data_IF_913215211620
#
_entry.id   IF_913215211620
#
_cell.length_a   1.000
_cell.length_b   1.000
_cell.length_c   1.000
_cell.angle_alpha   90.00
_cell.angle_beta   90.00
_cell.angle_gamma   90.00
#
_symmetry.space_group_name_H-M   'P 1'
#
loop_
_entity.id
_entity.type
_entity.pdbx_description
1 polymer ?
#
# COMPACT_ATOMS: atom_id res chain seq x y z
N UNK A 1 -50.54 67.51 -25.42
CA UNK A 1 -50.79 67.35 -24.63
C UNK A 1 -50.32 66.41 -23.69
N UNK A 2 -49.29 66.75 -22.97
CA UNK A 2 -49.87 67.51 -21.55
C UNK A 2 -50.27 66.77 -20.63
N UNK A 3 -49.52 65.80 -20.16
CA UNK A 3 -50.12 65.67 -18.36
C UNK A 3 -48.96 65.26 -17.46
N UNK A 4 -48.19 65.97 -16.66
CA UNK A 4 -47.12 65.62 -15.32
C UNK A 4 -48.26 64.69 -14.60
N UNK A 5 -47.43 63.60 -13.85
CA UNK A 5 -47.65 63.47 -12.55
C UNK A 5 -46.38 63.05 -11.93
N UNK A 6 -46.13 63.12 -10.71
CA UNK A 6 -44.70 63.47 -9.87
C UNK A 6 -45.46 62.48 -8.74
N UNK A 7 -45.13 61.59 -8.16
CA UNK A 7 -45.41 60.99 -6.56
C UNK A 7 -44.14 60.31 -5.91
N UNK A 8 -43.51 61.10 -5.23
CA UNK A 8 -42.67 60.68 -3.81
C UNK A 8 -43.31 59.88 -2.88
N UNK A 9 -42.96 59.11 -2.55
CA UNK A 9 -43.54 58.39 -1.08
C UNK A 9 -42.07 57.23 -0.57
N UNK A 10 -40.79 58.17 0.20
CA UNK A 10 -41.03 58.12 1.30
C UNK A 10 -40.45 56.81 2.11
N UNK A 11 -39.12 57.16 2.27
CA UNK A 11 -38.31 55.95 3.19
C UNK A 11 -39.10 55.68 4.85
N UNK A 12 -38.27 54.62 5.02
CA UNK A 12 -39.08 53.37 5.82
C UNK A 12 -37.75 52.55 5.89
N UNK A 13 -36.43 53.09 7.17
CA UNK A 13 -36.27 52.67 8.17
C UNK A 13 -36.40 51.14 9.13
N UNK A 14 -35.28 50.15 7.66
CA UNK A 14 -35.46 48.78 8.12
C UNK A 14 -34.25 47.98 7.30
N UNK A 15 -33.29 48.83 7.52
CA UNK A 15 -32.03 48.52 7.16
C UNK A 15 -30.61 47.89 8.74
N UNK A 16 -31.28 47.62 9.21
CA UNK A 16 -30.31 47.72 10.58
C UNK A 16 -30.02 46.37 11.30
N UNK A 17 -30.91 45.05 10.95
CA UNK A 17 -30.85 43.98 11.82
C UNK A 17 -30.44 42.57 11.09
N UNK A 18 -30.59 42.43 9.59
CA UNK A 18 -30.32 41.71 9.22
C UNK A 18 -29.07 41.12 8.58
N UNK A 19 -28.07 41.82 8.64
CA UNK A 19 -26.43 41.80 8.39
C UNK A 19 -25.38 41.29 9.30
N UNK A 20 -26.00 41.50 10.36
CA UNK A 20 -25.12 41.51 12.18
C UNK A 20 -25.45 39.80 12.13
N UNK A 21 -26.08 39.30 11.70
CA UNK A 21 -26.41 37.88 11.94
C UNK A 21 -25.99 36.73 11.21
N UNK A 22 -25.37 37.37 9.90
CA UNK A 22 -24.75 36.25 8.60
C UNK A 22 -23.30 36.24 8.75
N UNK A 23 -22.66 37.51 9.37
CA UNK A 23 -21.34 37.19 9.82
C UNK A 23 -20.92 36.19 10.90
N UNK A 24 -22.21 36.16 11.98
CA UNK A 24 -21.86 35.44 13.15
C UNK A 24 -21.73 33.51 12.92
N UNK A 25 -22.71 33.85 11.48
CA UNK A 25 -22.85 32.01 11.53
C UNK A 25 -21.67 31.80 10.20
N UNK A 26 -20.95 32.62 9.86
CA UNK A 26 -19.52 32.46 9.20
C UNK A 26 -18.18 32.34 9.94
N UNK A 27 -18.23 32.88 10.66
CA UNK A 27 -16.85 32.61 11.75
C UNK A 27 -17.33 31.90 12.90
N UNK A 28 -18.74 31.41 13.07
CA UNK A 28 -18.77 29.85 14.00
C UNK A 28 -18.61 28.43 13.42
N UNK A 29 -18.15 28.01 12.35
CA UNK A 29 -17.81 27.24 11.84
C UNK A 29 -16.48 26.64 10.99
N UNK A 30 -15.69 27.31 11.22
CA UNK A 30 -14.18 27.31 11.26
C UNK A 30 -13.24 26.47 11.90
N UNK A 31 -13.73 26.41 13.31
CA UNK A 31 -13.10 25.57 14.17
C UNK A 31 -13.35 24.13 14.64
N UNK A 32 -13.56 23.23 14.14
CA UNK A 32 -13.65 21.82 14.09
C UNK A 32 -13.11 20.84 13.69
N UNK A 33 -12.01 21.62 12.61
CA UNK A 33 -10.87 20.95 12.05
C UNK A 33 -10.07 20.35 12.03
N UNK A 34 -9.81 20.34 13.94
CA UNK A 34 -8.57 20.08 14.40
C UNK A 34 -8.92 19.22 15.68
N UNK A 35 -8.22 18.16 15.69
CA UNK A 35 -7.86 16.85 16.43
C UNK A 35 -8.83 15.64 16.08
N UNK A 36 -8.98 14.85 15.33
CA UNK A 36 -9.01 13.73 14.68
C UNK A 36 -7.93 12.80 14.21
N UNK A 37 -6.51 13.19 14.27
CA UNK A 37 -6.11 11.73 14.16
C UNK A 37 -6.57 10.52 14.97
N UNK A 38 -7.35 9.86 14.12
CA UNK A 38 -8.04 8.58 14.64
C UNK A 38 -7.01 7.68 15.06
N UNK A 39 -7.08 6.97 15.77
CA UNK A 39 -6.36 5.46 15.96
C UNK A 39 -5.43 5.05 14.54
N UNK A 40 -4.10 5.27 14.34
CA UNK A 40 -3.85 4.87 13.16
C UNK A 40 -3.91 3.18 13.72
N UNK A 41 -4.98 2.76 13.08
CA UNK A 41 -5.05 1.13 12.86
C UNK A 41 -3.77 0.67 12.30
N UNK A 42 -2.86 0.52 13.25
CA UNK A 42 -1.73 -0.57 12.43
C UNK A 42 -2.27 -1.94 12.19
N UNK A 43 -2.97 -1.88 10.98
CA UNK A 43 -3.68 -3.16 10.88
C UNK A 43 -2.44 -4.23 10.75
N UNK A 44 -0.84 -3.92 10.81
CA UNK A 44 0.08 -4.51 10.75
C UNK A 44 1.10 -4.04 11.93
N UNK A 45 1.01 -4.51 13.26
CA UNK A 45 1.90 -4.67 14.32
C UNK A 45 3.36 -3.39 13.74
N UNK A 46 3.83 -2.50 14.70
CA UNK A 46 5.19 -2.19 14.21
C UNK A 46 6.02 -3.58 14.14
N UNK A 47 6.89 -4.03 13.26
CA UNK A 47 7.54 -5.20 13.44
C UNK A 47 8.62 -4.60 14.10
N UNK A 48 9.13 -5.40 15.42
CA UNK A 48 9.92 -5.51 16.52
C UNK A 48 11.25 -5.80 15.43
N UNK A 49 12.49 -5.38 15.50
CA UNK A 49 13.24 -6.07 14.81
C UNK A 49 14.25 -7.24 16.01
N UNK A 50 14.05 -6.80 17.52
CA UNK A 50 14.53 -8.10 18.11
C UNK A 50 13.96 -9.15 18.47
N UNK A 51 12.69 -9.23 17.79
CA UNK A 51 12.34 -10.63 17.47
C UNK A 51 12.38 -11.38 16.48
N UNK A 52 13.31 -10.56 15.79
CA UNK A 52 14.01 -11.65 14.01
C UNK A 52 14.77 -12.44 14.26
N UNK A 53 14.79 -13.64 13.33
CA UNK A 53 15.91 -14.52 13.16
C UNK A 53 16.35 -14.67 11.81
N UNK A 54 17.54 -15.27 11.62
CA UNK A 54 17.72 -15.82 10.19
C UNK A 54 16.70 -16.27 9.90
N UNK A 55 16.28 -17.44 9.97
CA UNK A 55 15.27 -18.65 9.77
C UNK A 55 16.24 -19.73 9.31
N UNK A 56 15.50 -21.17 9.26
CA UNK A 56 16.16 -22.08 8.61
C UNK A 56 15.71 -22.24 7.25
N UNK A 57 16.30 -22.16 5.72
CA UNK A 57 16.15 -22.22 4.93
C UNK A 57 14.80 -23.52 4.71
N UNK A 58 14.23 -22.92 4.33
CA UNK A 58 13.04 -24.49 3.67
C UNK A 58 12.98 -24.93 2.22
N UNK A 59 13.60 -25.77 2.10
CA UNK A 59 13.49 -26.38 0.41
C UNK A 59 12.67 -26.49 -0.04
N UNK A 60 11.17 -26.72 0.97
CA UNK A 60 9.91 -26.86 0.01
C UNK A 60 9.58 -25.63 -0.56
N UNK A 61 9.79 -24.58 0.51
CA UNK A 61 9.64 -23.32 0.18
C UNK A 61 10.50 -22.37 -1.27
N UNK A 62 11.29 -23.17 -1.59
CA UNK A 62 12.20 -22.67 -2.60
C UNK A 62 11.41 -23.77 -4.17
N UNK A 63 11.36 -24.94 -4.09
CA UNK A 63 10.75 -25.79 -4.97
C UNK A 63 9.73 -25.27 -5.54
N UNK A 64 8.32 -24.69 -4.75
CA UNK A 64 7.28 -24.62 -4.56
C UNK A 64 7.07 -23.01 -5.44
N UNK A 65 8.13 -22.36 -4.99
CA UNK A 65 8.43 -20.85 -5.29
C UNK A 65 9.07 -20.86 -6.92
N UNK A 66 9.56 -21.83 -7.55
CA UNK A 66 10.31 -22.01 -8.27
C UNK A 66 9.72 -23.34 -9.71
N UNK A 67 8.57 -23.88 -8.92
CA UNK A 67 7.77 -24.38 -9.96
C UNK A 67 6.71 -24.02 -10.30
N UNK A 68 6.12 -22.63 -9.23
CA UNK A 68 4.89 -22.28 -9.64
C UNK A 68 4.26 -21.29 -10.99
N UNK A 69 3.57 -22.11 -11.23
CA UNK A 69 3.62 -21.39 -12.98
C UNK A 69 1.69 -20.66 -13.16
N UNK A 70 1.51 -20.14 -12.32
CA UNK A 70 -0.22 -19.68 -12.74
C UNK A 70 -0.05 -18.36 -12.80
N UNK A 71 1.05 -17.48 -12.14
CA UNK A 71 1.15 -15.80 -12.95
C UNK A 71 3.47 -16.18 -12.55
N UNK A 72 3.45 -14.45 -12.82
CA UNK A 72 5.14 -14.24 -12.72
C UNK A 72 4.75 -13.63 -11.28
N UNK A 73 6.34 -14.86 -10.53
CA UNK A 73 6.51 -14.32 -9.10
C UNK A 73 8.15 -13.66 -9.45
N UNK A 74 7.84 -12.73 -8.07
CA UNK A 74 9.06 -12.51 -8.34
C UNK A 74 9.60 -12.43 -6.71
N UNK A 75 11.27 -12.52 -5.86
CA UNK A 75 11.21 -12.58 -4.86
C UNK A 75 12.59 -12.40 -4.83
N UNK A 76 13.71 -12.51 -3.38
CA UNK A 76 15.08 -11.67 -3.74
C UNK A 76 15.72 -12.97 -3.86
N UNK A 77 15.69 -14.14 -3.92
CA UNK A 77 16.00 -15.57 -3.53
C UNK A 77 15.82 -16.50 -2.24
N UNK A 78 16.79 -17.42 -2.24
CA UNK A 78 16.61 -18.45 -1.23
C UNK A 78 17.52 -17.43 -0.02
N UNK A 79 17.92 -16.52 0.32
CA UNK A 79 18.42 -15.82 1.43
C UNK A 79 18.54 -14.33 0.64
N UNK A 80 18.19 -13.60 1.98
CA UNK A 80 18.48 -12.03 1.78
C UNK A 80 18.31 -11.17 2.92
N UNK A 81 19.91 -10.63 2.96
CA UNK A 81 20.52 -10.37 4.12
C UNK A 81 20.69 -10.81 5.21
N UNK A 82 20.90 -12.65 4.92
CA UNK A 82 21.31 -13.54 6.55
C UNK A 82 19.26 -13.98 6.62
N UNK A 83 18.13 -13.52 6.18
CA UNK A 83 17.02 -14.28 6.49
C UNK A 83 16.85 -14.75 5.25
N UNK A 84 16.50 -16.59 5.27
CA UNK A 84 16.48 -17.31 4.48
C UNK A 84 15.13 -17.10 4.42
N UNK A 85 14.40 -17.83 3.24
CA UNK A 85 13.21 -18.00 2.50
C UNK A 85 12.54 -19.14 3.68
N UNK A 86 11.91 -19.22 4.42
CA UNK A 86 11.36 -20.06 5.30
C UNK A 86 10.27 -20.69 5.32
N UNK A 87 9.25 -19.75 4.08
CA UNK A 87 7.87 -20.16 3.80
C UNK A 87 7.10 -20.05 2.50
N UNK A 88 6.59 -20.84 1.75
CA UNK A 88 5.88 -20.39 0.85
C UNK A 88 4.55 -20.70 0.40
N UNK A 89 3.44 -19.76 0.29
CA UNK A 89 2.16 -20.00 0.71
C UNK A 89 1.64 -19.23 -0.28
N UNK A 90 0.56 -20.25 -1.12
CA UNK A 90 -0.81 -19.55 -2.04
C UNK A 90 -1.96 -19.63 -1.56
N UNK A 91 -2.37 -18.27 -1.60
CA UNK A 91 -4.06 -18.43 -1.25
C UNK A 91 -4.97 -18.15 -2.36
N UNK A 92 -5.78 -19.33 -2.47
CA UNK A 92 -6.64 -18.42 -3.23
C UNK A 92 -8.16 -18.34 -2.75
N UNK A 93 -9.60 -17.93 -3.05
CA UNK A 93 -10.55 -17.76 -3.15
C UNK A 93 -11.14 -16.38 -2.85
N UNK A 94 -12.18 -16.18 -3.10
CA UNK A 94 -13.84 -14.87 -2.93
C UNK A 94 -13.10 -13.75 -3.56
N UNK A 95 -11.96 -13.84 -4.98
CA UNK A 95 -11.51 -12.92 -5.73
C UNK A 95 -10.42 -12.06 -5.10
N UNK A 96 -9.70 -12.93 -3.99
CA UNK A 96 -8.16 -13.11 -3.55
C UNK A 96 -7.58 -14.12 -4.27
N UNK A 97 -6.50 -14.00 -5.06
CA UNK A 97 -5.16 -14.99 -5.36
C UNK A 97 -3.95 -14.40 -4.95
N UNK A 98 -3.21 -14.86 -4.36
CA UNK A 98 -1.51 -14.13 -3.97
C UNK A 98 -0.81 -15.11 -3.63
N UNK A 99 0.40 -15.08 -3.55
CA UNK A 99 1.72 -15.86 -3.29
C UNK A 99 2.11 -15.17 -2.19
N UNK A 100 2.53 -15.55 -0.93
CA UNK A 100 3.52 -15.25 0.07
C UNK A 100 5.03 -15.88 -0.13
N UNK A 101 6.01 -15.17 -0.37
CA UNK A 101 7.28 -15.45 0.31
C UNK A 101 7.75 -14.55 1.69
N UNK A 102 8.05 -15.61 2.33
CA UNK A 102 8.52 -15.26 3.81
C UNK A 102 9.28 -15.47 4.02
N UNK A 103 10.67 -14.32 4.73
CA UNK A 103 11.92 -14.68 5.09
C UNK A 103 12.27 -14.16 6.49
N UNK A 104 12.85 -15.20 7.25
CA UNK A 104 13.10 -15.11 7.86
C UNK A 104 12.29 -15.46 9.28
N UNK A 105 12.50 -16.00 10.42
CA UNK A 105 12.01 -15.93 11.36
C UNK A 105 11.37 -14.66 12.12
N UNK A 106 9.54 -14.54 12.75
CA UNK A 106 9.69 -14.20 14.27
C UNK A 106 8.69 -14.77 15.23
N UNK A 107 9.71 -14.85 16.42
CA UNK A 107 8.56 -15.16 17.58
C UNK A 107 7.48 -14.43 18.23
N UNK A 108 6.35 -14.75 18.08
CA UNK A 108 5.14 -14.15 18.63
C UNK A 108 5.44 -14.24 19.99
N UNK A 109 5.60 -12.97 20.85
CA UNK A 109 5.53 -13.17 22.73
C UNK A 109 4.39 -14.63 23.04
N UNK A 110 5.13 -15.40 23.62
CA UNK A 110 3.91 -16.80 24.19
C UNK A 110 2.94 -16.19 25.17
N UNK A 111 3.16 -15.11 25.26
CA UNK A 111 1.98 -13.89 26.17
C UNK A 111 0.75 -13.58 25.35
N UNK A 112 0.71 -13.35 23.70
CA UNK A 112 0.03 -12.93 23.25
C UNK A 112 -1.01 -14.10 22.49
N UNK A 113 -2.29 -13.45 22.82
CA UNK A 113 -3.60 -14.43 22.11
C UNK A 113 -3.48 -14.27 20.65
N UNK A 114 -3.08 -13.27 20.30
CA UNK A 114 -3.17 -13.02 18.45
C UNK A 114 -1.69 -13.39 17.97
N UNK A 115 -1.39 -14.02 16.39
CA UNK A 115 -0.01 -13.59 16.01
C UNK A 115 0.21 -12.68 15.74
N UNK A 116 1.01 -11.99 16.70
CA UNK A 116 1.19 -10.46 16.57
C UNK A 116 2.63 -10.09 15.72
N UNK A 117 3.25 -10.98 15.26
CA UNK A 117 4.71 -11.02 15.08
C UNK A 117 4.63 -10.78 13.38
N UNK A 118 5.24 -9.74 13.02
CA UNK A 118 5.46 -9.72 11.26
C UNK A 118 7.28 -9.82 11.17
N UNK A 119 7.63 -11.28 9.95
CA UNK A 119 8.74 -11.44 9.73
C UNK A 119 9.39 -10.17 9.15
N UNK A 120 10.53 -9.96 9.23
CA UNK A 120 11.60 -9.63 8.80
C UNK A 120 11.49 -9.07 7.35
N UNK A 121 11.09 -9.62 6.34
CA UNK A 121 10.60 -9.31 5.45
C UNK A 121 9.48 -10.89 4.76
N UNK A 122 8.64 -9.97 4.28
CA UNK A 122 7.68 -10.62 3.75
C UNK A 122 7.19 -9.81 1.97
N UNK A 123 6.89 -11.02 0.74
CA UNK A 123 7.03 -10.28 -0.29
C UNK A 123 5.98 -11.30 -0.82
N UNK A 124 4.80 -10.29 -0.96
CA UNK A 124 3.22 -10.93 -1.40
C UNK A 124 3.13 -10.43 -2.78
N UNK A 125 2.85 -11.46 -3.66
CA UNK A 125 2.04 -11.41 -5.14
C UNK A 125 1.09 -11.78 -5.07
N UNK A 126 0.25 -10.32 -6.09
CA UNK A 126 -1.40 -10.66 -6.03
C UNK A 126 -1.16 -10.65 -7.90
N UNK A 127 -1.97 -11.53 -7.91
CA UNK A 127 -2.66 -11.84 -9.41
C UNK A 127 -3.23 -10.36 -10.55
N UNK A 128 -2.84 -10.04 -11.14
CA UNK A 128 -3.34 -8.66 -11.79
C UNK A 128 -4.71 -8.73 -11.30
N UNK A 129 -5.21 -7.69 -11.17
CA UNK A 129 -6.95 -6.72 -10.49
C UNK A 129 -7.15 -7.50 -9.66
N UNK A 130 -6.64 -8.25 -8.65
CA UNK A 130 -6.92 -8.40 -7.36
C UNK A 130 -6.74 -7.43 -5.99
N UNK A 131 -5.97 -6.08 -6.83
CA UNK A 131 -5.71 -4.94 -5.93
C UNK A 131 -6.29 -3.80 -6.52
N UNK A 132 -6.74 -2.60 -5.71
CA UNK A 132 -6.85 -1.64 -6.67
C UNK A 132 -5.92 -1.01 -7.81
N UNK A 133 -6.32 -0.61 -8.68
CA UNK A 133 -5.41 0.41 -9.11
C UNK A 133 -4.93 1.82 -8.27
N UNK A 134 -3.66 2.08 -8.95
CA UNK A 134 -2.72 3.03 -7.98
C UNK A 134 -4.11 4.14 -7.78
N UNK A 135 -4.36 4.77 -8.64
CA UNK A 135 -5.55 5.71 -8.67
C UNK A 135 -6.55 5.08 -7.34
N UNK A 136 -7.28 4.50 -7.34
CA UNK A 136 -8.42 3.88 -6.55
C UNK A 136 -7.66 3.77 -5.26
N UNK A 137 -6.72 3.70 -4.52
CA UNK A 137 -6.22 3.98 -3.11
C UNK A 137 -6.30 4.78 -2.15
N UNK A 138 -7.17 5.43 -1.75
CA UNK A 138 -7.60 6.62 -0.94
C UNK A 138 -6.09 7.13 -0.32
N UNK A 139 -5.68 8.74 -0.78
CA UNK A 139 -4.38 8.91 -0.29
C UNK A 139 -4.18 9.17 1.49
N UNK A 140 -5.50 8.75 2.08
CA UNK A 140 -5.58 8.65 3.48
C UNK A 140 -4.57 7.55 3.96
N UNK A 141 -4.47 6.56 3.66
CA UNK A 141 -4.06 5.24 3.95
C UNK A 141 -2.65 4.91 3.09
N UNK A 142 -2.23 5.77 2.08
CA UNK A 142 -1.02 5.74 1.19
C UNK A 142 -0.66 6.60 1.46
N UNK A 143 1.27 6.61 1.04
CA UNK A 143 2.33 8.11 1.13
C UNK A 143 2.17 8.26 -0.47
N UNK A 144 2.98 9.08 -0.49
CA UNK A 144 3.04 9.97 -2.10
C UNK A 144 3.03 8.42 -3.31
N UNK A 145 3.03 9.02 -3.69
CA UNK A 145 3.27 8.47 -5.64
C UNK A 145 4.99 8.64 -5.80
N UNK A 146 5.51 7.60 -5.97
CA UNK A 146 6.94 7.25 -6.36
C UNK A 146 6.90 6.71 -7.43
N UNK A 147 8.18 6.24 -8.24
CA UNK A 147 8.54 4.79 -9.58
C UNK A 147 9.50 4.81 -8.73
N UNK A 148 9.39 2.77 -8.77
CA UNK A 148 10.99 2.31 -8.19
C UNK A 148 10.61 1.33 -9.79
N UNK A 149 12.11 1.27 -10.07
CA UNK A 149 12.84 0.00 -11.08
C UNK A 149 11.44 0.10 -12.47
N UNK A 150 10.97 1.62 -12.91
CA UNK A 150 10.31 1.79 -13.75
C UNK A 150 8.55 1.32 -13.39
N UNK A 151 7.86 1.18 -12.53
CA UNK A 151 6.65 1.24 -12.14
C UNK A 151 6.12 2.13 -11.25
N UNK A 152 5.03 2.32 -10.74
CA UNK A 152 4.38 2.80 -9.85
C UNK A 152 4.73 2.26 -8.62
N UNK A 153 4.69 3.00 -7.84
CA UNK A 153 5.50 2.82 -6.69
C UNK A 153 4.70 3.61 -5.39
N UNK A 154 3.98 2.91 -4.05
CA UNK A 154 3.37 3.76 -2.94
C UNK A 154 3.31 2.47 -1.63
N UNK A 155 3.62 3.29 -0.94
CA UNK A 155 3.93 2.61 0.66
C UNK A 155 2.08 3.10 1.27
N UNK A 156 1.27 1.75 1.28
CA UNK A 156 0.23 1.21 1.84
C UNK A 156 0.43 0.68 2.64
N UNK A 157 -0.09 0.78 4.13
CA UNK A 157 -0.57 0.02 5.50
C UNK A 157 0.61 -0.13 5.71
N UNK A 158 2.25 0.60 5.60
CA UNK A 158 3.12 -0.36 6.47
C UNK A 158 3.88 -0.80 5.15
N UNK A 159 3.25 -1.62 3.87
CA UNK A 159 4.03 -2.38 2.73
C UNK A 159 4.65 -1.38 1.72
N UNK A 160 5.43 -1.34 0.64
CA UNK A 160 5.37 -1.02 -0.41
C UNK A 160 4.94 -1.59 -1.29
N UNK A 161 3.96 -1.19 -2.59
CA UNK A 161 3.22 -1.59 -3.26
C UNK A 161 3.77 -1.23 -4.74
N UNK A 162 3.95 -2.33 -5.60
CA UNK A 162 4.78 -1.98 -6.71
C UNK A 162 3.51 -2.15 -7.93
N UNK A 163 2.98 -1.28 -8.38
CA UNK A 163 1.92 -2.04 -9.62
C UNK A 163 2.73 -1.76 -11.00
N UNK A 164 2.78 -3.62 -11.21
CA UNK A 164 3.94 -3.96 -12.57
C UNK A 164 2.70 -3.83 -13.43
N UNK A 165 1.63 -4.34 -13.49
CA UNK A 165 0.23 -3.90 -14.68
C UNK A 165 -0.09 -5.60 -14.54
N UNK A 166 1.15 -6.53 -14.73
CA UNK A 166 1.04 -7.70 -14.91
C UNK A 166 0.95 -8.59 -13.40
N UNK A 167 1.53 -7.94 -12.70
CA UNK A 167 1.21 -8.51 -10.78
C UNK A 167 1.16 -7.41 -10.09
N UNK A 168 0.61 -7.36 -8.94
CA UNK A 168 0.97 -6.09 -7.81
C UNK A 168 1.93 -7.22 -7.02
N UNK A 169 3.33 -6.23 -6.29
CA UNK A 169 3.91 -6.83 -5.22
C UNK A 169 4.12 -5.86 -4.51
N UNK A 170 4.04 -6.38 -3.21
CA UNK A 170 3.53 -5.98 -1.82
C UNK A 170 5.28 -6.39 -0.99
N UNK A 171 5.71 -5.62 -0.71
CA UNK A 171 7.29 -5.97 -0.19
C UNK A 171 7.08 -5.49 1.56
N UNK A 172 7.11 -6.17 2.24
CA UNK A 172 6.50 -5.94 3.90
C UNK A 172 7.71 -6.02 4.31
N UNK A 173 9.15 -4.88 4.25
CA UNK A 173 9.98 -5.30 5.79
C UNK A 173 10.35 -3.88 6.32
N UNK A 174 11.27 -3.96 7.12
CA UNK A 174 11.58 -2.75 8.23
C UNK A 174 12.23 -2.20 7.11
N UNK A 175 12.37 -0.88 7.27
CA UNK A 175 12.66 0.58 6.88
C UNK A 175 14.28 0.63 6.91
N UNK A 176 14.85 -0.40 7.20
CA UNK A 176 15.89 -0.48 6.73
C UNK A 176 16.85 -1.48 5.63
N UNK A 177 15.66 -1.95 5.51
CA UNK A 177 15.21 -3.23 4.34
C UNK A 177 15.27 -3.20 2.99
N UNK A 178 13.80 -2.35 3.22
CA UNK A 178 12.83 -2.08 2.14
C UNK A 178 13.48 -1.69 0.64
N UNK A 179 14.35 -0.69 0.79
CA UNK A 179 15.15 -0.21 -0.46
C UNK A 179 15.86 -1.43 -1.28
N UNK A 180 16.20 -1.85 -0.19
CA UNK A 180 17.55 -3.07 -0.73
C UNK A 180 16.97 -4.35 -1.31
N UNK A 181 15.42 -4.44 -0.63
CA UNK A 181 14.37 -5.47 -1.17
C UNK A 181 14.08 -5.26 -2.11
N UNK A 182 12.99 -4.20 -2.40
CA UNK A 182 12.63 -3.70 -3.84
C UNK A 182 13.99 -3.88 -5.29
N UNK A 183 14.79 -3.53 -4.62
CA UNK A 183 16.17 -3.18 -5.72
C UNK A 183 16.72 -4.87 -5.86
N UNK A 184 16.95 -5.57 -5.23
CA UNK A 184 17.35 -7.42 -5.36
C UNK A 184 15.90 -8.40 -5.52
N UNK A 185 14.71 -7.47 -6.20
CA UNK A 185 13.70 -8.13 -6.70
C UNK A 185 13.77 -9.19 -7.95
N UNK A 186 14.00 -10.17 -8.32
CA UNK A 186 14.33 -10.96 -9.65
C UNK A 186 12.67 -12.01 -9.87
N UNK A 187 12.99 -12.30 -11.20
CA UNK A 187 11.94 -13.31 -11.25
C UNK A 187 12.63 -14.73 -11.03
N UNK A 188 11.13 -15.70 -10.25
CA UNK A 188 11.86 -16.80 -10.05
C UNK A 188 11.55 -17.85 -10.84
N UNK A 189 10.07 -17.90 -11.69
CA UNK A 189 9.27 -18.73 -12.64
C UNK A 189 9.26 -18.50 -14.20
N UNK A 190 10.49 -17.62 -14.45
CA UNK A 190 10.29 -17.05 -15.74
C UNK A 190 10.70 -18.18 -16.80
N UNK A 191 11.18 -19.03 -16.91
CA UNK A 191 11.57 -20.21 -17.33
C UNK A 191 10.73 -21.01 -17.98
N UNK A 192 9.73 -21.32 -16.60
CA UNK A 192 8.74 -22.28 -17.02
C UNK A 192 7.49 -21.40 -17.73
N UNK A 193 7.53 -19.97 -17.43
CA UNK A 193 6.51 -19.70 -18.13
C UNK A 193 6.55 -18.58 -19.61
N UNK A 194 8.17 -19.33 -19.69
CA UNK A 194 8.68 -18.81 -21.53
C UNK A 194 8.54 -17.26 -21.10
N UNK A 195 9.24 -16.77 -19.91
CA UNK A 195 9.41 -15.23 -19.85
C UNK A 195 10.82 -14.53 -19.74
N UNK A 196 11.21 -13.49 -20.21
CA UNK A 196 12.38 -13.09 -19.96
C UNK A 196 12.85 -12.78 -18.64
N UNK A 197 14.13 -13.26 -18.01
CA UNK A 197 14.59 -13.10 -16.54
C UNK A 197 14.18 -11.78 -16.11
N UNK A 198 14.13 -10.89 -15.37
CA UNK A 198 14.25 -10.32 -14.33
C UNK A 198 15.64 -9.93 -13.45
N UNK A 199 16.48 -9.36 -13.54
CA UNK A 199 17.53 -9.45 -12.09
C UNK A 199 17.37 -8.11 -11.28
N UNK A 200 18.27 -8.38 -10.39
CA UNK A 200 18.45 -7.15 -9.26
C UNK A 200 18.50 -6.00 -10.11
N UNK A 201 17.83 -5.18 -9.96
CA UNK A 201 18.18 -3.53 -10.41
C UNK A 201 17.00 -3.42 -11.85
N UNK A 202 16.98 -4.35 -12.56
CA UNK A 202 16.49 -4.24 -13.69
C UNK A 202 14.67 -3.62 -13.56
N UNK A 203 14.36 -3.20 -14.69
CA UNK A 203 13.20 -2.68 -14.73
C UNK A 203 11.90 -4.05 -14.92
N UNK A 204 10.59 -3.39 -13.74
CA UNK A 204 9.98 -4.18 -13.62
C UNK A 204 8.82 -3.92 -14.27
N UNK A 205 8.88 -3.08 -15.37
CA UNK A 205 7.40 -2.77 -16.40
C UNK A 205 7.59 -4.06 -17.50
N UNK A 206 8.68 -5.07 -18.05
CA UNK A 206 7.69 -5.70 -18.99
C UNK A 206 7.11 -6.87 -18.02
N UNK A 207 6.76 -6.90 -16.88
CA UNK A 207 5.50 -7.61 -15.87
C UNK A 207 4.22 -7.19 -16.41
N UNK A 208 4.04 -6.04 -16.80
CA UNK A 208 3.04 -5.37 -17.76
C UNK A 208 2.38 -6.01 -18.86
N UNK A 209 3.31 -6.24 -19.48
CA UNK A 209 2.81 -6.49 -21.32
C UNK A 209 1.96 -8.03 -21.62
N UNK A 210 1.47 -8.76 -20.66
CA UNK A 210 0.78 -9.82 -20.67
C UNK A 210 -0.61 -10.11 -20.05
#
# INVERSE_FOLDING_TARGET
MAMLSYATASFGWRFSITVALLAALVLGLSLRSLAGAGPEVNLYGRADPSQFRAGELDPEAVRDATTFQEFPLVWVGEEFQGFELVEFLHKEGDGYDKVYLIYGDCESPAELTEPSCVPPLSIVINRPGSVPSPDAVEPRIAGPETERRGVTARLVSGGMVLWTGGVVITVHANSEHMDAAIDELKTVNHEILGESAIGPGDDLSPLAER
#
